data_IF_003159652196
#
_entry.id   IF_003159652196
#
_cell.length_a   1.000
_cell.length_b   1.000
_cell.length_c   1.000
_cell.angle_alpha   90.00
_cell.angle_beta   90.00
_cell.angle_gamma   90.00
#
_symmetry.space_group_name_H-M   'P 1'
#
loop_
_entity.id
_entity.type
_entity.pdbx_description
1 polymer ?
#
# COMPACT_ATOMS: atom_id res chain seq x y z
N UNK A 1 -34.84 23.76 -27.56
CA UNK A 1 -34.79 23.26 -27.73
C UNK A 1 -32.92 23.09 -27.96
N UNK A 2 -32.64 23.07 -27.28
CA UNK A 2 -31.38 21.87 -26.46
C UNK A 2 -30.44 22.12 -27.77
N UNK A 3 -29.06 22.12 -27.49
CA UNK A 3 -28.43 21.09 -26.36
C UNK A 3 -27.08 21.82 -26.51
N UNK A 4 -26.44 22.56 -25.20
CA UNK A 4 -25.21 22.75 -25.00
C UNK A 4 -24.49 21.39 -24.78
N UNK A 5 -23.21 21.62 -26.05
CA UNK A 5 -22.14 20.61 -25.95
C UNK A 5 -20.59 20.80 -25.42
N UNK A 6 -21.20 20.92 -23.94
CA UNK A 6 -19.55 20.86 -22.62
C UNK A 6 -18.24 20.16 -23.29
N UNK A 7 -17.30 21.53 -23.43
CA UNK A 7 -15.83 21.01 -23.63
C UNK A 7 -15.39 20.19 -22.75
N UNK A 8 -15.54 18.44 -23.22
CA UNK A 8 -14.93 17.53 -21.98
C UNK A 8 -12.95 17.77 -22.48
N UNK A 9 -13.34 18.50 -20.85
CA UNK A 9 -11.74 18.97 -20.55
C UNK A 9 -10.49 17.38 -20.08
N UNK A 10 -10.01 16.86 -20.71
CA UNK A 10 -9.28 15.38 -20.50
C UNK A 10 -8.83 15.65 -19.28
N UNK A 11 -8.59 15.24 -18.15
CA UNK A 11 -8.27 15.05 -17.06
C UNK A 11 -6.92 14.18 -16.91
N UNK A 12 -6.02 15.22 -16.91
CA UNK A 12 -4.49 14.47 -17.00
C UNK A 12 -4.56 13.53 -16.02
N UNK A 13 -4.68 12.24 -16.90
CA UNK A 13 -4.41 10.93 -16.47
C UNK A 13 -3.10 10.49 -15.49
N UNK A 14 -1.77 11.83 -14.95
CA UNK A 14 -0.91 11.25 -14.78
C UNK A 14 -0.57 12.99 -13.87
N UNK A 15 -1.08 12.96 -12.61
CA UNK A 15 -0.41 13.73 -11.54
C UNK A 15 0.49 12.52 -10.76
N UNK A 16 1.25 12.76 -11.18
CA UNK A 16 2.36 12.27 -10.23
C UNK A 16 2.95 13.22 -9.62
N UNK A 17 1.54 13.24 -8.43
CA UNK A 17 1.68 14.27 -7.62
C UNK A 17 3.36 14.45 -6.87
N UNK A 18 3.85 15.55 -7.54
CA UNK A 18 5.10 15.86 -7.20
C UNK A 18 5.37 17.28 -5.96
N UNK A 19 4.12 16.71 -4.77
CA UNK A 19 4.44 17.22 -3.60
C UNK A 19 5.16 16.59 -2.90
N UNK A 20 6.77 16.97 -3.00
CA UNK A 20 7.70 16.35 -1.72
C UNK A 20 7.02 17.08 -0.40
N UNK A 21 5.81 17.90 -0.23
CA UNK A 21 5.54 17.46 1.00
C UNK A 21 5.09 16.28 1.33
N UNK A 22 5.60 16.22 3.29
CA UNK A 22 4.89 14.91 3.72
C UNK A 22 3.53 15.67 4.29
N UNK A 23 2.50 15.01 3.35
CA UNK A 23 1.17 15.41 3.25
C UNK A 23 0.76 14.21 4.57
N UNK A 24 -0.65 14.39 5.59
CA UNK A 24 -0.82 13.63 6.39
C UNK A 24 -0.47 12.03 5.98
N UNK A 25 0.54 11.68 6.60
CA UNK A 25 0.73 10.12 6.27
C UNK A 25 -0.63 9.26 6.90
N UNK A 26 -0.86 8.38 6.30
CA UNK A 26 -2.21 7.35 6.70
C UNK A 26 -1.55 6.43 7.82
N UNK A 27 -1.95 6.16 8.83
CA UNK A 27 -1.56 5.27 9.29
C UNK A 27 -2.86 4.08 9.46
N UNK A 28 -2.43 2.62 9.77
CA UNK A 28 -3.58 1.37 9.64
C UNK A 28 -4.34 1.81 10.56
N UNK A 29 -5.79 1.48 10.16
CA UNK A 29 -6.62 1.70 11.36
C UNK A 29 -7.54 -0.11 11.45
N UNK A 30 -8.13 0.02 12.88
CA UNK A 30 -8.89 -1.59 13.01
C UNK A 30 -7.95 -2.15 12.51
N UNK A 31 -8.42 -4.06 12.12
CA UNK A 31 -7.48 -4.49 11.62
C UNK A 31 -6.51 -4.72 10.57
N UNK A 32 -6.55 -3.34 10.10
CA UNK A 32 -4.87 -3.42 9.28
C UNK A 32 -3.71 -3.27 10.01
N UNK A 33 -2.92 -3.69 8.94
CA UNK A 33 -1.78 -4.12 9.65
C UNK A 33 -0.34 -3.32 8.28
N UNK A 34 0.99 -2.99 9.09
CA UNK A 34 1.89 -2.70 8.07
C UNK A 34 2.46 -4.47 7.37
N UNK A 35 2.94 -4.02 6.69
CA UNK A 35 3.53 -4.95 6.06
C UNK A 35 4.60 -4.73 5.10
N UNK A 36 6.04 -5.04 5.15
CA UNK A 36 6.84 -4.94 3.89
C UNK A 36 6.74 -5.99 2.43
N UNK A 37 6.57 -5.63 1.98
CA UNK A 37 6.67 -6.53 0.01
C UNK A 37 7.95 -7.32 0.37
N UNK A 38 7.69 -8.44 0.09
CA UNK A 38 8.91 -9.74 0.01
C UNK A 38 9.16 -9.80 -1.25
N UNK A 39 8.33 -10.60 -1.77
CA UNK A 39 8.49 -11.32 -3.04
C UNK A 39 7.10 -11.22 -3.83
N UNK A 40 6.91 -10.91 -5.15
CA UNK A 40 6.15 -10.81 -5.96
C UNK A 40 5.74 -12.28 -6.51
N UNK A 41 4.21 -12.74 -5.99
CA UNK A 41 4.07 -14.23 -6.44
C UNK A 41 3.65 -14.54 -8.03
N UNK A 42 3.45 -13.31 -8.78
CA UNK A 42 2.58 -13.21 -9.93
C UNK A 42 1.39 -13.26 -10.08
N UNK A 43 0.10 -13.12 -10.93
CA UNK A 43 -0.76 -13.23 -10.40
C UNK A 43 -1.74 -11.86 -10.17
N UNK A 44 -0.93 -10.60 -9.59
CA UNK A 44 -1.24 -9.67 -8.53
C UNK A 44 -1.03 -10.10 -7.35
N UNK A 45 -0.47 -11.02 -6.97
CA UNK A 45 -0.48 -11.82 -5.47
C UNK A 45 1.17 -10.78 -5.31
N UNK A 46 1.05 -10.82 -3.86
CA UNK A 46 2.75 -10.96 -3.70
C UNK A 46 2.79 -11.33 -2.16
N UNK A 47 3.86 -11.77 -1.81
CA UNK A 47 4.53 -12.17 -0.31
C UNK A 47 4.88 -11.39 0.76
N UNK A 48 4.27 -10.69 1.47
CA UNK A 48 3.93 -9.66 2.47
C UNK A 48 4.17 -10.36 3.77
N UNK A 49 5.51 -9.86 4.62
CA UNK A 49 6.38 -10.12 5.67
C UNK A 49 5.20 -8.84 7.03
N UNK A 50 4.37 -8.95 7.80
CA UNK A 50 3.25 -8.06 8.17
C UNK A 50 3.86 -7.90 9.62
N UNK A 51 3.74 -6.81 10.28
CA UNK A 51 4.24 -6.47 11.52
C UNK A 51 3.71 -7.23 12.71
N UNK A 52 3.15 -8.00 12.67
CA UNK A 52 2.30 -9.16 13.70
C UNK A 52 3.45 -10.42 13.41
N UNK A 53 4.36 -10.56 12.55
CA UNK A 53 5.44 -11.22 12.92
C UNK A 53 4.36 -12.75 11.44
N UNK A 54 3.64 -12.49 10.76
CA UNK A 54 2.94 -13.44 10.01
C UNK A 54 3.22 -13.09 8.05
N UNK A 55 3.66 -14.05 7.66
CA UNK A 55 3.60 -14.32 6.24
C UNK A 55 2.03 -14.15 5.65
N UNK A 56 1.94 -13.28 4.54
CA UNK A 56 0.63 -13.20 4.43
C UNK A 56 0.78 -12.95 2.44
N UNK A 57 0.37 -13.96 1.55
CA UNK A 57 -0.30 -14.12 0.47
C UNK A 57 -1.14 -12.52 0.09
N UNK A 58 -1.02 -11.74 -0.05
CA UNK A 58 -1.80 -10.45 -0.30
C UNK A 58 -1.61 -10.29 -2.03
N UNK A 59 -3.75 -9.89 -2.20
CA UNK A 59 -3.52 -9.25 -3.13
C UNK A 59 -3.87 -8.21 -3.16
N UNK A 60 -3.35 -7.67 -4.68
CA UNK A 60 -3.85 -6.26 -4.99
C UNK A 60 -5.36 -5.88 -5.65
N UNK A 61 -6.44 -5.35 -5.20
CA UNK A 61 -7.40 -5.25 -5.23
C UNK A 61 -7.65 -4.81 -6.90
N UNK A 62 -8.84 -4.96 -7.49
CA UNK A 62 -8.62 -4.80 -9.33
C UNK A 62 -8.93 -2.93 -9.35
N UNK A 63 -9.89 -2.73 -7.97
CA UNK A 63 -9.78 -0.87 -8.29
C UNK A 63 -8.26 -0.25 -7.86
N UNK A 64 -7.27 -1.31 -7.46
CA UNK A 64 -6.35 -0.04 -6.70
C UNK A 64 -5.15 -0.60 -7.55
N UNK A 65 -5.42 -1.67 -8.41
CA UNK A 65 -4.40 -2.41 -9.38
C UNK A 65 -3.61 -1.03 -10.30
N UNK A 66 -4.44 -0.49 -10.93
CA UNK A 66 -3.74 0.93 -11.89
C UNK A 66 -3.35 1.67 -10.92
N UNK A 67 -3.24 2.10 -9.61
CA UNK A 67 -3.07 2.86 -8.58
C UNK A 67 -1.83 2.89 -7.73
N UNK A 68 -1.72 1.48 -7.28
CA UNK A 68 -0.78 0.86 -6.37
C UNK A 68 0.52 -0.01 -7.34
N UNK A 69 1.62 1.08 -7.20
CA UNK A 69 3.06 0.45 -7.46
C UNK A 69 3.41 -0.43 -6.10
N UNK A 70 3.12 -1.90 -6.38
CA UNK A 70 3.87 -2.65 -5.38
C UNK A 70 5.16 -3.58 -5.89
N UNK A 71 6.46 -3.49 -5.34
CA UNK A 71 7.68 -4.02 -5.45
C UNK A 71 7.92 -4.62 -4.08
N UNK A 72 8.88 -5.31 -4.68
CA UNK A 72 9.86 -5.84 -3.47
C UNK A 72 10.41 -4.70 -2.85
N UNK A 73 10.52 -4.81 -1.44
CA UNK A 73 10.93 -3.87 -0.29
C UNK A 73 10.39 -2.62 -0.07
N UNK A 74 8.45 -2.49 -0.97
CA UNK A 74 7.82 -0.94 -0.61
C UNK A 74 7.70 -1.52 0.81
N UNK A 75 7.38 -1.08 1.68
CA UNK A 75 6.34 -0.48 2.61
C UNK A 75 4.90 -0.60 2.52
N UNK A 76 3.62 -1.09 3.03
CA UNK A 76 2.63 -1.28 2.79
C UNK A 76 1.42 -1.09 3.70
N UNK A 77 0.48 -1.23 3.76
CA UNK A 77 -0.97 -1.47 4.07
C UNK A 77 -1.66 -2.58 3.97
N UNK A 78 -1.50 -3.61 4.87
CA UNK A 78 -2.52 -4.93 4.21
C UNK A 78 -3.64 -5.13 5.41
N UNK A 79 -4.71 -5.37 4.94
CA UNK A 79 -6.04 -5.83 5.06
C UNK A 79 -5.97 -7.51 5.33
N UNK A 80 -5.80 -7.83 6.58
CA UNK A 80 -6.16 -9.16 6.83
C UNK A 80 -7.67 -9.98 5.48
N UNK A 81 -8.12 -11.06 5.27
CA UNK A 81 -9.36 -11.47 5.18
C UNK A 81 -10.17 -11.94 6.03
N UNK A 82 -10.98 -11.69 6.47
CA UNK A 82 -12.23 -12.39 7.66
C UNK A 82 -12.01 -13.39 7.52
N UNK A 83 -11.53 -14.30 6.43
CA UNK A 83 -11.71 -16.09 6.51
C UNK A 83 -10.14 -15.89 6.13
N UNK A 84 -9.15 -17.20 6.49
CA UNK A 84 -8.03 -17.35 6.79
C UNK A 84 -6.85 -15.96 6.48
N UNK A 85 -7.46 -15.17 7.55
CA UNK A 85 -6.44 -13.82 7.59
C UNK A 85 -5.24 -14.19 7.97
N UNK A 86 -4.69 -15.32 8.54
CA UNK A 86 -3.37 -15.70 8.74
C UNK A 86 -2.35 -15.36 7.95
N UNK A 87 -3.07 -15.85 6.30
CA UNK A 87 -2.25 -16.68 5.39
C UNK A 87 -2.75 -15.54 4.61
N UNK A 88 -4.14 -15.36 3.90
CA UNK A 88 -4.33 -14.11 3.25
C UNK A 88 -4.88 -12.75 3.46
N UNK A 89 -4.37 -11.48 2.65
CA UNK A 89 -4.77 -10.55 2.53
C UNK A 89 -5.26 -9.54 1.60
N UNK A 90 -5.31 -8.29 1.42
CA UNK A 90 -5.50 -7.48 0.32
C UNK A 90 -4.33 -5.98 0.39
N UNK A 91 -3.59 -5.81 -0.32
CA UNK A 91 -2.98 -4.77 -0.03
C UNK A 91 -4.06 -3.51 -0.67
N UNK A 92 -3.82 -2.65 0.73
CA UNK A 92 -5.01 -1.00 0.56
C UNK A 92 -4.08 0.17 -0.02
N UNK A 93 -2.73 0.29 0.24
CA UNK A 93 -2.07 1.51 0.21
C UNK A 93 -0.83 1.19 0.29
N UNK A 94 0.02 2.22 -0.55
CA UNK A 94 1.51 1.52 -0.83
C UNK A 94 2.14 2.78 -0.57
N UNK A 95 3.04 2.71 0.44
CA UNK A 95 3.92 4.04 1.01
C UNK A 95 4.85 4.57 0.18
N UNK A 96 4.81 6.05 0.30
CA UNK A 96 5.83 6.69 -0.64
C UNK A 96 7.45 6.44 0.32
N UNK A 97 8.72 6.41 -0.46
CA UNK A 97 10.02 6.87 0.37
C UNK A 97 10.06 7.79 1.71
N UNK A 98 9.53 9.20 0.90
CA UNK A 98 9.01 10.04 2.03
C UNK A 98 8.49 9.69 2.92
N UNK A 99 7.43 8.75 2.81
CA UNK A 99 6.44 8.51 4.31
C UNK A 99 6.93 7.23 4.95
N UNK A 100 7.95 6.49 4.29
CA UNK A 100 8.57 5.65 5.24
C UNK A 100 9.10 6.52 6.13
N UNK A 101 9.86 7.35 5.19
CA UNK A 101 11.03 7.88 6.35
C UNK A 101 10.59 8.45 7.28
N UNK A 102 9.79 9.08 7.59
CA UNK A 102 8.21 9.58 8.58
C UNK A 102 8.21 9.02 9.52
N UNK A 103 7.67 7.42 8.92
CA UNK A 103 6.96 6.37 9.60
C UNK A 103 8.21 5.56 10.49
N UNK A 104 9.24 5.99 9.48
CA UNK A 104 10.63 5.09 11.00
C UNK A 104 10.98 6.56 11.94
N UNK A 105 10.86 7.77 11.74
CA UNK A 105 11.30 8.47 12.07
C UNK A 105 10.37 8.40 13.74
N UNK A 106 9.15 8.55 13.42
CA UNK A 106 8.14 8.19 14.37
C UNK A 106 8.03 6.87 14.84
N UNK A 107 9.14 5.85 14.85
CA UNK A 107 9.13 4.56 15.39
C UNK A 107 7.59 3.60 15.04
N UNK A 108 6.86 3.84 14.26
CA UNK A 108 5.99 2.70 13.79
C UNK A 108 5.98 1.99 12.77
N UNK A 109 7.84 1.53 12.61
CA UNK A 109 8.19 0.39 11.74
C UNK A 109 8.49 -0.59 12.37
N UNK A 110 9.27 -0.49 13.99
CA UNK A 110 9.94 -0.80 14.44
C UNK A 110 9.71 -2.44 14.61
N UNK A 111 8.76 -3.05 14.50
CA UNK A 111 8.33 -4.62 14.46
C UNK A 111 8.95 -5.28 13.20
N UNK A 112 8.98 -4.47 12.07
CA UNK A 112 9.02 -4.41 10.69
C UNK A 112 10.17 -4.62 10.60
N UNK A 113 11.54 -3.93 11.27
CA UNK A 113 12.80 -3.81 11.07
C UNK A 113 13.73 -4.89 12.09
N UNK A 114 13.10 -5.13 12.83
CA UNK A 114 13.87 -5.97 13.59
C UNK A 114 13.69 -7.19 13.19
N UNK A 115 12.72 -7.67 12.19
CA UNK A 115 12.87 -9.04 11.16
C UNK A 115 13.98 -8.69 9.96
N UNK A 116 14.84 -8.05 10.15
CA UNK A 116 15.79 -7.79 8.80
C UNK A 116 17.24 -8.04 9.25
N UNK A 117 17.53 -8.10 10.59
CA UNK A 117 18.97 -8.11 11.27
C UNK A 117 18.79 -9.40 11.80
N UNK A 118 18.33 -10.37 11.77
CA UNK A 118 19.15 -12.43 12.12
C UNK A 118 19.54 -12.94 10.84
#
# INVERSE_FOLDING_TARGET
>A
MVEAKKKHKKRSRHAYDKSEEVGKVRLPRNEEVFGLVDVRLGMGKSRIRCSDGKERICRVPGALKRRLWVRPGNIVIVKPWEYEGDRKGDVVFNYKPIQVKWLRKNKHLKDLLEQEEF
#
